data_IF_268298344452
#
_entry.id   IF_268298344452
#
_cell.length_a   1.000
_cell.length_b   1.000
_cell.length_c   1.000
_cell.angle_alpha   90.00
_cell.angle_beta   90.00
_cell.angle_gamma   90.00
#
_symmetry.space_group_name_H-M   'P 1'
#
loop_
_entity.id
_entity.type
_entity.pdbx_description
1 polymer ?
#
# COMPACT_ATOMS: atom_id res chain seq x y z
N UNK A 1 20.20 20.15 11.83
CA UNK A 1 20.80 18.77 10.69
C UNK A 1 19.59 18.32 9.90
N UNK A 2 19.81 18.18 9.09
CA UNK A 2 18.70 17.62 7.85
C UNK A 2 19.03 16.55 7.78
N UNK A 3 18.22 15.43 7.24
CA UNK A 3 17.85 13.99 7.11
C UNK A 3 17.43 13.89 5.88
N UNK A 4 18.05 13.65 5.10
CA UNK A 4 17.82 13.11 3.89
C UNK A 4 17.00 11.42 3.59
N UNK A 5 16.16 10.98 3.27
CA UNK A 5 15.44 9.69 2.82
C UNK A 5 15.18 9.39 1.85
N UNK A 6 15.86 8.45 1.11
CA UNK A 6 15.13 8.34 -0.64
C UNK A 6 14.90 6.97 -0.62
N UNK A 7 13.14 7.11 -1.23
CA UNK A 7 11.95 6.34 -1.23
C UNK A 7 12.26 5.85 -2.50
N UNK A 8 12.28 4.28 -2.67
CA UNK A 8 12.23 3.50 -3.53
C UNK A 8 11.18 3.76 -4.45
N UNK A 9 9.78 4.48 -3.84
CA UNK A 9 8.44 4.28 -4.91
C UNK A 9 8.07 5.96 -4.17
N UNK A 10 7.20 6.78 -5.34
CA UNK A 10 6.36 7.90 -4.96
C UNK A 10 5.52 8.22 -3.89
N UNK A 11 4.89 7.04 -3.42
CA UNK A 11 4.15 6.99 -2.22
C UNK A 11 5.06 6.59 -1.04
N UNK A 12 5.35 7.46 0.03
CA UNK A 12 5.96 6.88 1.11
C UNK A 12 4.26 6.66 2.56
N UNK A 13 4.98 5.83 3.53
CA UNK A 13 4.27 5.81 4.40
C UNK A 13 4.65 6.33 5.83
N UNK A 14 4.21 8.00 6.49
CA UNK A 14 4.97 8.70 7.31
C UNK A 14 4.30 8.01 8.71
N UNK A 15 4.56 7.21 9.56
CA UNK A 15 3.83 7.15 11.24
C UNK A 15 4.71 7.74 12.46
N UNK A 16 3.82 8.46 12.69
CA UNK A 16 4.66 9.48 14.31
C UNK A 16 3.78 8.64 15.20
N UNK A 17 4.80 8.66 16.05
CA UNK A 17 3.90 7.90 17.87
C UNK A 17 5.06 8.64 18.61
N UNK A 18 3.69 9.09 19.65
CA UNK A 18 4.77 10.29 20.59
C UNK A 18 3.99 9.24 21.96
N UNK A 19 4.98 9.02 22.86
CA UNK A 19 5.09 8.16 23.71
C UNK A 19 4.19 8.72 24.67
N UNK A 20 3.25 8.13 25.62
CA UNK A 20 2.83 8.87 26.86
C UNK A 20 2.68 7.10 27.90
N UNK A 21 2.84 7.54 29.26
CA UNK A 21 3.17 6.61 29.93
C UNK A 21 2.21 6.59 30.90
N UNK A 22 1.15 7.24 30.88
CA UNK A 22 -0.33 7.42 31.51
C UNK A 22 -0.97 8.55 31.13
N UNK A 23 -2.69 8.63 31.70
CA UNK A 23 -3.38 9.48 32.09
C UNK A 23 -2.60 10.81 31.75
N UNK A 24 -1.28 11.43 33.04
CA UNK A 24 -0.40 11.97 33.54
C UNK A 24 -0.44 13.16 32.31
N UNK A 25 0.61 12.14 31.19
CA UNK A 25 1.55 12.90 29.83
C UNK A 25 0.20 12.81 28.94
N UNK A 26 -0.95 12.43 28.82
CA UNK A 26 -1.51 12.77 27.89
C UNK A 26 -1.88 13.44 27.14
N UNK A 27 -1.76 14.61 27.57
CA UNK A 27 -1.78 15.84 27.19
C UNK A 27 -0.61 16.40 26.82
N UNK A 28 0.54 16.42 26.87
CA UNK A 28 2.11 16.52 26.68
C UNK A 28 2.68 16.06 25.70
N UNK A 29 2.24 15.32 25.30
CA UNK A 29 2.37 13.77 24.29
C UNK A 29 1.43 14.66 22.86
N UNK A 30 0.00 14.88 23.23
CA UNK A 30 -0.73 15.27 22.36
C UNK A 30 0.15 16.73 22.03
N UNK A 31 0.35 17.45 22.83
CA UNK A 31 0.80 18.91 22.00
C UNK A 31 1.90 18.55 21.22
N UNK A 32 3.14 17.53 21.59
CA UNK A 32 4.13 17.08 21.50
C UNK A 32 3.81 16.60 19.50
N UNK A 33 2.57 16.21 19.55
CA UNK A 33 2.31 15.46 17.81
C UNK A 33 1.71 16.44 17.18
N UNK A 34 1.28 17.21 17.96
CA UNK A 34 0.63 19.03 17.10
C UNK A 34 1.50 19.58 16.50
N UNK A 35 2.60 19.30 16.79
CA UNK A 35 4.16 20.10 16.46
C UNK A 35 4.54 19.75 15.47
N UNK A 36 4.37 18.34 15.20
CA UNK A 36 4.67 18.12 14.01
C UNK A 36 3.94 17.90 12.79
N UNK A 37 5.08 18.66 11.72
CA UNK A 37 4.06 19.03 10.42
C UNK A 37 5.32 18.32 9.15
N UNK A 38 4.32 18.44 8.01
CA UNK A 38 4.56 18.01 7.05
C UNK A 38 4.70 19.21 5.76
N UNK A 39 5.73 19.40 5.05
CA UNK A 39 5.50 20.78 4.31
C UNK A 39 6.25 20.02 2.80
N UNK A 40 5.95 20.89 2.38
CA UNK A 40 6.67 20.70 0.80
C UNK A 40 8.29 21.51 0.83
N UNK A 41 8.99 21.34 0.19
CA UNK A 41 10.47 21.46 -0.09
C UNK A 41 10.53 22.88 -0.48
N UNK A 42 9.59 23.30 -1.86
CA UNK A 42 9.69 23.83 -2.73
C UNK A 42 8.86 25.19 -1.73
N UNK A 43 10.06 26.61 -1.79
CA UNK A 43 9.78 27.98 -1.61
C UNK A 43 8.81 28.45 -1.72
N UNK A 44 8.14 28.55 -2.88
CA UNK A 44 7.14 28.97 -3.20
C UNK A 44 5.52 28.72 -2.67
N UNK A 45 5.11 29.71 -2.34
CA UNK A 45 4.02 29.97 -0.75
C UNK A 45 3.18 30.23 -1.53
N UNK A 46 1.88 28.39 -1.94
CA UNK A 46 0.94 28.37 -1.34
C UNK A 46 0.52 27.60 -0.32
N UNK A 47 -0.83 27.25 0.61
CA UNK A 47 -1.43 25.89 1.35
C UNK A 47 -1.24 25.27 0.42
N UNK A 48 -0.42 24.21 0.64
CA UNK A 48 -0.58 22.74 -0.16
C UNK A 48 -2.15 22.15 0.71
N UNK A 49 -2.84 22.08 -0.59
CA UNK A 49 -3.83 21.12 -0.43
C UNK A 49 -3.19 19.90 -0.27
N UNK A 50 -3.66 19.17 0.41
CA UNK A 50 -3.56 17.54 0.97
C UNK A 50 -4.71 17.06 0.04
N UNK A 51 -4.30 16.30 -1.15
CA UNK A 51 -5.08 16.00 -1.97
C UNK A 51 -5.21 14.44 -1.67
N UNK A 52 -6.36 13.56 -1.45
CA UNK A 52 -6.09 11.92 -1.63
C UNK A 52 -5.67 11.36 -2.72
N UNK A 53 -4.39 11.00 -2.75
CA UNK A 53 -3.42 10.06 -4.07
C UNK A 53 -4.94 9.26 -4.72
N UNK A 54 -5.75 8.55 -4.30
CA UNK A 54 -6.41 7.82 -4.66
C UNK A 54 -8.23 8.40 -3.39
N UNK A 55 -9.23 8.74 -3.87
CA UNK A 55 -10.23 8.89 -3.19
C UNK A 55 -11.25 7.68 -3.20
N UNK A 56 -11.06 6.51 -3.88
CA UNK A 56 -11.87 5.65 -3.98
C UNK A 56 -11.48 4.54 -2.65
N UNK A 57 -10.41 4.17 -2.39
CA UNK A 57 -9.46 3.65 -1.88
C UNK A 57 -9.48 4.59 0.03
N UNK A 58 -9.87 6.18 -0.19
CA UNK A 58 -10.05 7.09 0.54
C UNK A 58 -11.24 6.49 1.46
N UNK A 59 -12.29 6.53 0.55
CA UNK A 59 -14.12 6.60 0.81
C UNK A 59 -14.28 4.80 1.27
N UNK A 60 -13.64 4.19 0.82
CA UNK A 60 -13.85 2.80 0.86
C UNK A 60 -12.85 1.55 1.28
N UNK A 61 -13.15 0.53 1.75
CA UNK A 61 -12.21 -0.35 2.37
C UNK A 61 -11.83 -1.27 0.54
N UNK A 62 -10.62 -1.92 0.27
CA UNK A 62 -10.73 -2.78 -0.64
C UNK A 62 -11.28 -3.91 -1.20
N UNK A 63 -11.87 -4.49 0.20
CA UNK A 63 -12.56 -5.62 0.01
C UNK A 63 -14.00 -5.07 -0.16
N UNK A 64 -14.83 -3.75 -0.24
CA UNK A 64 -15.73 -3.13 -0.81
C UNK A 64 -16.00 -3.40 -2.57
N UNK A 65 -14.82 -2.88 -2.98
CA UNK A 65 -14.46 -2.61 -4.11
C UNK A 65 -15.21 -3.79 -5.10
N UNK A 66 -15.46 -3.41 -6.55
CA UNK A 66 -15.97 -4.73 -7.50
C UNK A 66 -14.31 -5.06 -7.52
N UNK A 67 -14.72 -5.81 -8.69
CA UNK A 67 -13.14 -6.33 -9.45
C UNK A 67 -12.26 -5.76 -10.48
N UNK A 68 -13.36 -4.80 -11.31
CA UNK A 68 -12.82 -3.98 -12.09
C UNK A 68 -12.19 -2.50 -11.48
N UNK A 69 -12.78 -2.08 -10.00
CA UNK A 69 -12.11 -0.39 -9.59
C UNK A 69 -11.29 -1.28 -8.91
N UNK A 70 -10.85 -2.69 -8.30
CA UNK A 70 -9.57 -3.48 -7.64
C UNK A 70 -8.89 -2.99 -9.08
N UNK A 71 -8.66 -4.12 -9.93
CA UNK A 71 -7.75 -4.30 -11.17
C UNK A 71 -7.26 -2.76 -11.43
N UNK A 72 -8.23 -1.71 -11.55
CA UNK A 72 -8.04 -0.38 -12.26
C UNK A 72 -7.06 0.80 -11.08
N UNK A 73 -7.93 0.74 -10.10
CA UNK A 73 -6.61 0.72 -8.68
C UNK A 73 -5.23 0.45 -8.30
N UNK A 74 -5.60 -1.15 -8.57
CA UNK A 74 -4.44 -1.98 -8.83
C UNK A 74 -3.21 -1.19 -9.94
N UNK A 75 -3.44 -0.96 -11.00
CA UNK A 75 -2.67 -0.63 -12.03
C UNK A 75 -2.30 1.24 -12.01
N UNK A 76 -3.54 1.73 -11.54
CA UNK A 76 -2.78 2.89 -11.57
C UNK A 76 -2.17 3.16 -10.65
N UNK A 77 -1.98 2.72 -9.24
CA UNK A 77 -1.04 2.36 -8.20
C UNK A 77 0.38 1.89 -8.92
N UNK A 78 0.08 0.95 -9.80
CA UNK A 78 1.67 0.33 -9.70
C UNK A 78 2.55 1.38 -11.03
N UNK A 79 1.45 2.12 -11.98
CA UNK A 79 2.14 3.12 -12.99
C UNK A 79 2.67 4.44 -11.77
N UNK A 80 1.75 4.48 -10.59
CA UNK A 80 2.33 5.63 -9.82
C UNK A 80 3.97 5.03 -9.09
N UNK A 81 3.87 4.34 -8.91
CA UNK A 81 4.68 3.34 -7.82
C UNK A 81 5.69 2.46 -8.87
N UNK A 82 6.13 2.83 -9.66
CA UNK A 82 7.09 2.65 -10.68
C UNK A 82 8.32 1.69 -9.85
N UNK A 83 8.21 0.16 -9.78
CA UNK A 83 8.86 -1.23 -9.89
C UNK A 83 10.14 -1.30 -10.37
N UNK A 84 10.88 -1.23 -9.54
CA UNK A 84 12.94 -1.43 -10.35
C UNK A 84 12.91 -3.19 -10.27
N UNK A 85 13.13 -3.99 -11.23
CA UNK A 85 13.39 -5.31 -11.43
C UNK A 85 12.61 -6.64 -11.52
N UNK A 86 11.04 -6.04 -11.49
CA UNK A 86 9.82 -6.94 -11.51
C UNK A 86 9.10 -7.20 -12.78
N UNK A 87 9.96 -6.13 -13.60
CA UNK A 87 9.14 -5.67 -14.75
C UNK A 87 8.78 -7.06 -15.97
N UNK A 88 9.54 -7.93 -16.02
CA UNK A 88 9.53 -9.49 -16.09
C UNK A 88 8.66 -10.15 -15.98
N UNK A 89 7.94 -10.00 -14.75
CA UNK A 89 7.10 -11.12 -13.71
C UNK A 89 5.40 -10.00 -14.26
N UNK A 90 6.03 -8.67 -13.96
CA UNK A 90 4.50 -7.76 -14.06
C UNK A 90 3.84 -7.78 -15.40
N UNK A 91 4.87 -7.73 -16.51
CA UNK A 91 4.21 -8.13 -18.32
C UNK A 91 3.30 -9.05 -18.36
N UNK A 92 3.47 -10.03 -17.27
CA UNK A 92 2.44 -11.28 -17.46
C UNK A 92 0.99 -10.70 -17.27
N UNK A 93 0.94 -10.30 -15.96
CA UNK A 93 -0.56 -9.22 -16.17
C UNK A 93 -0.81 -8.69 -17.61
N UNK A 94 -0.22 -8.68 -18.36
CA UNK A 94 -0.58 -7.52 -19.78
C UNK A 94 -1.43 -8.40 -20.22
N UNK A 95 -1.64 -10.13 -20.08
CA UNK A 95 -2.53 -11.19 -20.94
C UNK A 95 -3.91 -10.86 -20.56
N UNK A 96 -3.95 -10.16 -19.01
CA UNK A 96 -5.48 -10.29 -18.25
C UNK A 96 -5.40 -8.43 -18.30
N UNK A 97 -4.99 -7.68 -19.15
CA UNK A 97 -5.55 -6.20 -18.79
C UNK A 97 -4.78 -5.19 -18.28
N UNK A 98 -4.13 -5.36 -17.81
CA UNK A 98 -3.19 -4.64 -16.25
C UNK A 98 -2.09 -4.24 -17.38
N UNK A 99 -2.15 -3.03 -17.92
CA UNK A 99 -0.73 -2.52 -18.73
C UNK A 99 -0.14 -1.43 -17.69
N UNK A 100 1.38 -1.09 -17.13
CA UNK A 100 1.97 0.06 -17.30
C UNK A 100 2.06 1.27 -17.73
N UNK A 101 1.33 1.24 -19.10
CA UNK A 101 1.68 2.01 -19.97
C UNK A 101 0.17 2.68 -20.28
N UNK A 102 -0.47 1.96 -20.73
CA UNK A 102 -1.67 2.68 -21.00
C UNK A 102 -2.62 2.21 -20.01
N UNK A 103 -2.48 2.00 -18.83
CA UNK A 103 -3.76 1.65 -17.88
C UNK A 103 -4.51 0.10 -17.74
N UNK A 104 -5.67 0.46 -17.06
CA UNK A 104 -6.34 -1.06 -17.21
C UNK A 104 -7.70 -0.16 -17.62
N UNK A 105 -8.27 -1.08 -18.74
CA UNK A 105 -9.50 -0.45 -19.08
C UNK A 105 -10.69 -1.72 -19.52
N UNK A 106 -11.63 -1.93 -18.55
CA UNK A 106 -12.32 -3.39 -18.57
C UNK A 106 -13.56 -2.85 -19.72
N UNK A 107 -13.65 -1.61 -20.43
CA UNK A 107 -14.24 -1.77 -21.38
C UNK A 107 -13.94 -2.19 -22.65
N UNK A 108 -12.50 -2.67 -22.77
CA UNK A 108 -11.58 -3.45 -24.13
C UNK A 108 -11.54 -4.92 -23.41
N UNK A 109 -11.85 -5.59 -22.67
CA UNK A 109 -11.63 -6.50 -22.24
C UNK A 109 -12.74 -7.35 -22.94
N UNK A 110 -12.21 -8.82 -23.14
CA UNK A 110 -13.09 -9.56 -23.73
C UNK A 110 -14.28 -10.21 -22.30
N UNK A 111 -15.63 -10.66 -22.94
CA UNK A 111 -15.88 -11.52 -21.51
C UNK A 111 -15.51 -12.73 -21.02
N UNK A 112 -15.37 -13.53 -21.43
CA UNK A 112 -14.17 -14.54 -20.48
C UNK A 112 -12.66 -13.56 -19.89
N UNK A 113 -11.85 -12.87 -19.98
CA UNK A 113 -11.52 -11.74 -19.08
C UNK A 113 -12.27 -11.55 -17.81
N UNK A 114 -12.83 -11.26 -18.11
CA UNK A 114 -13.90 -10.09 -16.98
C UNK A 114 -14.57 -11.23 -15.86
N UNK A 115 -15.05 -12.41 -16.75
CA UNK A 115 -15.03 -13.57 -15.77
C UNK A 115 -14.05 -14.17 -15.13
N UNK A 116 -13.07 -14.25 -15.55
CA UNK A 116 -11.52 -14.52 -14.84
C UNK A 116 -11.32 -14.04 -13.63
N UNK A 117 -11.66 -12.55 -13.66
CA UNK A 117 -11.04 -11.35 -13.02
C UNK A 117 -11.86 -11.43 -12.04
N UNK A 118 -13.35 -11.42 -11.84
CA UNK A 118 -14.40 -11.30 -11.20
C UNK A 118 -14.35 -12.48 -9.97
N UNK A 119 -13.80 -13.57 -11.06
CA UNK A 119 -13.72 -15.27 -10.46
C UNK A 119 -12.51 -14.88 -9.16
N UNK A 120 -11.45 -14.55 -9.41
CA UNK A 120 -10.35 -14.48 -9.07
C UNK A 120 -10.28 -13.00 -7.89
N UNK A 121 -11.30 -12.24 -8.01
CA UNK A 121 -11.35 -11.29 -6.74
C UNK A 121 -12.38 -12.11 -5.82
N UNK A 122 -13.18 -12.68 -6.21
CA UNK A 122 -14.10 -13.47 -5.10
C UNK A 122 -13.47 -14.75 -4.25
N UNK A 123 -12.35 -15.01 -4.86
CA UNK A 123 -11.65 -16.52 -4.41
C UNK A 123 -10.66 -15.87 -3.67
N UNK A 124 -9.97 -14.90 -3.84
CA UNK A 124 -8.49 -14.38 -3.39
C UNK A 124 -8.74 -14.50 -1.89
N UNK A 125 -9.35 -13.96 -1.03
CA UNK A 125 -9.65 -14.04 0.43
C UNK A 125 -9.47 -15.44 1.01
N UNK A 126 -9.96 -16.13 0.46
CA UNK A 126 -9.78 -17.58 1.02
C UNK A 126 -8.35 -18.23 0.49
N UNK A 127 -8.07 -17.98 -0.93
CA UNK A 127 -6.44 -18.28 -1.01
C UNK A 127 -5.74 -17.48 -0.16
N UNK A 128 -5.55 -16.01 0.37
CA UNK A 128 -4.87 -15.43 1.06
C UNK A 128 -4.57 -16.68 3.16
N UNK A 129 -6.11 -16.47 3.19
CA UNK A 129 -6.23 -17.17 4.43
C UNK A 129 -5.73 -18.16 4.19
N UNK A 130 -6.07 -19.24 3.54
CA UNK A 130 -5.57 -20.33 3.46
C UNK A 130 -3.95 -20.59 3.33
N UNK A 131 -3.18 -19.50 2.74
CA UNK A 131 -1.93 -19.53 2.91
C UNK A 131 -1.13 -18.35 3.84
N UNK A 132 -1.95 -18.02 5.00
CA UNK A 132 -1.28 -17.48 5.99
C UNK A 132 -0.74 -18.88 6.79
N UNK A 133 -1.24 -19.89 6.63
CA UNK A 133 -0.71 -21.18 7.44
C UNK A 133 0.54 -22.07 7.35
N UNK A 134 1.06 -21.23 6.06
CA UNK A 134 2.26 -21.74 5.63
C UNK A 134 3.45 -20.62 5.79
N UNK A 135 3.18 -19.59 6.55
CA UNK A 135 4.18 -18.51 6.53
C UNK A 135 4.63 -18.80 8.42
N UNK A 136 5.61 -18.79 8.39
CA UNK A 136 6.28 -19.38 9.35
C UNK A 136 6.01 -17.88 10.23
N UNK A 137 5.79 -18.23 11.84
CA UNK A 137 5.00 -16.95 12.43
C UNK A 137 5.85 -17.57 13.93
N UNK A 138 6.17 -16.17 14.83
CA UNK A 138 6.21 -16.30 16.22
C UNK A 138 5.83 -15.35 16.46
N UNK A 139 5.41 -15.69 17.87
CA UNK A 139 4.70 -14.73 18.94
C UNK A 139 5.51 -14.63 19.92
N UNK A 140 5.26 -13.08 19.93
CA UNK A 140 6.75 -12.51 21.19
C UNK A 140 5.88 -11.17 21.73
N UNK A 141 5.71 -11.01 22.98
CA UNK A 141 5.58 -10.04 23.39
C UNK A 141 3.45 -9.69 23.48
N UNK A 142 3.09 -10.89 22.99
CA UNK A 142 1.55 -10.70 22.55
C UNK A 142 1.24 -10.35 20.91
N UNK A 143 2.51 -10.48 20.47
CA UNK A 143 2.42 -9.73 18.97
C UNK A 143 2.35 -11.19 18.05
N UNK A 144 1.58 -11.30 17.14
CA UNK A 144 1.83 -12.38 16.08
C UNK A 144 3.24 -12.04 14.99
N UNK A 145 3.90 -12.33 14.90
CA UNK A 145 5.58 -12.16 14.26
C UNK A 145 5.41 -12.93 12.49
N UNK A 146 5.01 -12.67 11.70
CA UNK A 146 5.51 -13.06 10.33
C UNK A 146 7.04 -13.28 10.13
N UNK A 147 7.72 -14.42 9.75
CA UNK A 147 8.64 -14.35 9.64
C UNK A 147 9.14 -15.28 8.00
N UNK A 148 10.19 -14.78 7.31
CA UNK A 148 9.69 -15.82 5.92
C UNK A 148 8.80 -15.63 4.87
N UNK A 149 8.20 -14.78 5.39
CA UNK A 149 7.72 -13.70 4.02
C UNK A 149 8.68 -12.92 3.36
N UNK A 150 8.77 -13.85 1.65
CA UNK A 150 10.07 -13.36 0.84
C UNK A 150 10.78 -12.41 1.47
N UNK A 151 12.70 -12.41 1.22
CA UNK A 151 13.39 -11.42 1.42
C UNK A 151 13.33 -10.90 0.22
N UNK A 152 12.49 -9.61 0.01
CA UNK A 152 11.94 -8.89 -0.83
C UNK A 152 13.51 -7.93 -1.18
N UNK A 153 14.08 -7.76 -1.81
CA UNK A 153 15.46 -7.22 -1.43
C UNK A 153 15.83 -5.51 -0.79
N UNK A 154 15.51 -5.34 0.38
CA UNK A 154 16.19 -4.42 1.03
C UNK A 154 16.47 -4.87 2.42
N UNK A 155 17.88 -4.98 2.47
CA UNK A 155 18.62 -5.45 3.74
C UNK A 155 17.65 -4.54 5.03
N UNK A 156 17.22 -5.03 5.73
CA UNK A 156 16.93 -4.28 7.15
C UNK A 156 15.20 -3.81 7.68
N UNK A 157 14.37 -4.04 6.67
CA UNK A 157 12.67 -3.41 6.64
C UNK A 157 12.22 -4.76 6.34
N UNK A 158 11.55 -5.33 7.64
CA UNK A 158 10.41 -6.49 7.24
C UNK A 158 9.26 -5.97 7.60
N UNK A 159 8.65 -5.85 6.42
CA UNK A 159 7.03 -5.40 6.86
C UNK A 159 5.82 -6.25 7.40
N UNK A 160 5.52 -5.64 8.81
CA UNK A 160 4.49 -6.29 9.67
C UNK A 160 2.97 -5.54 9.26
N UNK A 161 2.16 -6.17 7.95
CA UNK A 161 1.21 -4.80 8.14
C UNK A 161 0.17 -5.99 9.19
N UNK A 162 -0.80 -4.93 9.69
CA UNK A 162 -1.88 -5.28 10.91
C UNK A 162 -3.26 -5.90 9.78
#
# INVERSE_FOLDING_TARGET
>A
MLFEIESPTNTAWLLCCVLSKGKEDEDEAMEILKQIRLTLLDENTRPYVIKPANKLLLDNKVEDLSAMDFFKTMTDLMILNPTTGNESFEKQFEHIGINRTYGFDAGKLDPDTIAGLNRAAKDAPLIISNSLEKVDHRFSNGWMIFTGMGTYEVPGVKRVNQ
#
